data_IF_081076865930
#
_entry.id   IF_081076865930
#
_cell.length_a   1.000
_cell.length_b   1.000
_cell.length_c   1.000
_cell.angle_alpha   90.00
_cell.angle_beta   90.00
_cell.angle_gamma   90.00
#
_symmetry.space_group_name_H-M   'P 1'
#
loop_
_entity.id
_entity.type
_entity.pdbx_description
1 polymer ?
#
# COMPACT_ATOMS: atom_id res chain seq x y z
N UNK A 1 53.68 -12.27 -7.17
CA UNK A 1 53.73 -10.91 -7.46
C UNK A 1 52.18 -10.72 -8.13
N UNK A 2 51.47 -11.22 -8.83
CA UNK A 2 50.79 -10.93 -9.65
C UNK A 2 49.28 -11.50 -8.84
N UNK A 3 49.62 -12.52 -8.47
CA UNK A 3 48.34 -12.56 -7.19
C UNK A 3 48.18 -12.06 -6.15
N UNK A 4 48.96 -10.99 -5.72
CA UNK A 4 49.06 -10.16 -4.71
C UNK A 4 48.02 -8.99 -5.08
N UNK A 5 48.50 -8.74 -6.31
CA UNK A 5 47.89 -7.39 -7.34
C UNK A 5 46.32 -7.64 -7.55
N UNK A 6 46.28 -9.08 -7.77
CA UNK A 6 44.88 -9.49 -8.23
C UNK A 6 43.64 -9.59 -6.90
N UNK A 7 44.47 -10.16 -5.80
CA UNK A 7 43.32 -10.03 -3.92
C UNK A 7 43.18 -8.49 -3.76
N UNK A 8 44.53 -7.40 -4.02
CA UNK A 8 44.32 -6.04 -3.66
C UNK A 8 43.21 -5.12 -4.20
N UNK A 9 43.02 -5.70 -5.94
CA UNK A 9 42.40 -5.00 -6.91
C UNK A 9 41.04 -5.27 -6.81
N UNK A 10 40.54 -6.73 -6.17
CA UNK A 10 39.47 -7.05 -5.97
C UNK A 10 38.92 -6.59 -4.90
N UNK A 11 39.90 -6.33 -3.40
CA UNK A 11 39.34 -6.32 -2.28
C UNK A 11 38.65 -4.62 -2.52
N UNK A 12 39.76 -3.74 -3.35
CA UNK A 12 39.58 -2.50 -3.64
C UNK A 12 37.91 -2.51 -4.26
N UNK A 13 37.89 -3.22 -5.26
CA UNK A 13 36.49 -3.25 -6.00
C UNK A 13 35.28 -3.12 -5.37
N UNK A 14 35.56 -4.25 -3.92
CA UNK A 14 34.18 -4.68 -3.34
C UNK A 14 34.27 -3.56 -2.05
N UNK A 15 35.06 -3.09 -1.78
CA UNK A 15 34.96 -2.01 -0.68
C UNK A 15 34.69 -0.69 -1.79
N UNK A 16 34.49 -0.20 -2.68
CA UNK A 16 33.89 0.78 -3.67
C UNK A 16 32.79 0.61 -3.94
N UNK A 17 32.38 -1.06 -4.04
CA UNK A 17 30.57 -1.37 -3.90
C UNK A 17 30.28 -0.79 -2.59
N UNK A 18 30.76 -1.54 -1.43
CA UNK A 18 29.87 -1.09 -0.08
C UNK A 18 29.80 -0.28 -0.16
N UNK A 19 30.98 0.87 -0.38
CA UNK A 19 31.05 2.48 0.02
C UNK A 19 29.50 3.41 -1.08
N UNK A 20 29.33 2.45 -2.31
CA UNK A 20 28.33 2.89 -3.09
C UNK A 20 26.84 2.88 -2.99
N UNK A 21 27.02 1.37 -2.50
CA UNK A 21 26.02 0.82 -1.53
C UNK A 21 25.59 1.86 -0.26
N UNK A 22 26.07 1.48 0.35
CA UNK A 22 26.02 2.84 1.93
C UNK A 22 25.66 4.11 1.52
N UNK A 23 26.47 4.82 0.49
CA UNK A 23 25.82 6.03 -0.10
C UNK A 23 24.54 6.14 -0.32
N UNK A 24 24.39 4.97 -1.41
CA UNK A 24 22.55 4.86 -1.92
C UNK A 24 21.51 4.57 -1.18
N UNK A 25 21.91 3.88 0.35
CA UNK A 25 21.09 3.28 0.97
C UNK A 25 21.04 4.84 1.87
N UNK A 26 22.22 5.41 2.25
CA UNK A 26 22.16 6.81 3.03
C UNK A 26 20.97 7.89 2.31
N UNK A 27 21.20 8.00 1.15
CA UNK A 27 20.03 8.86 0.11
C UNK A 27 18.37 8.42 0.20
N UNK A 28 18.48 7.28 0.13
CA UNK A 28 16.95 6.79 0.46
C UNK A 28 16.76 7.25 1.91
N UNK A 29 17.12 6.66 2.79
CA UNK A 29 16.95 7.13 3.92
C UNK A 29 16.69 8.37 4.51
N UNK A 30 17.58 9.31 3.73
CA UNK A 30 17.27 10.80 3.74
C UNK A 30 15.83 11.13 3.37
N UNK A 31 15.89 10.70 2.29
CA UNK A 31 14.44 11.28 1.16
C UNK A 31 13.58 10.46 2.08
N UNK A 32 13.49 9.19 2.43
CA UNK A 32 12.28 8.48 3.29
C UNK A 32 12.13 9.38 4.36
N UNK A 33 13.26 9.45 5.14
CA UNK A 33 12.51 10.44 6.76
C UNK A 33 11.75 11.74 6.11
N UNK A 34 12.71 12.64 4.77
CA UNK A 34 11.44 14.00 4.67
C UNK A 34 10.51 13.72 3.89
N UNK A 35 10.33 12.67 3.26
CA UNK A 35 8.74 12.31 3.08
C UNK A 35 7.55 12.07 4.05
N UNK A 36 7.71 10.55 4.97
CA UNK A 36 7.16 10.54 6.06
C UNK A 36 7.60 11.38 7.18
N UNK A 37 7.98 12.91 7.08
CA UNK A 37 7.95 13.94 8.07
C UNK A 37 6.82 14.47 8.31
N UNK A 38 6.69 14.90 9.09
CA UNK A 38 5.43 16.24 9.49
C UNK A 38 4.44 16.69 8.92
N UNK A 39 5.17 16.90 7.41
CA UNK A 39 4.38 17.76 6.16
C UNK A 39 3.18 16.29 5.68
N UNK A 40 3.64 15.36 5.52
CA UNK A 40 2.78 14.25 5.07
C UNK A 40 1.68 13.48 6.14
N UNK A 41 2.16 13.76 7.87
CA UNK A 41 1.28 13.56 8.64
C UNK A 41 0.14 14.86 8.33
N UNK A 42 0.73 16.29 8.74
CA UNK A 42 -0.15 16.97 8.90
C UNK A 42 -1.48 16.85 7.07
N UNK A 43 -0.77 16.38 6.20
CA UNK A 43 -1.35 16.20 4.92
C UNK A 43 -2.51 15.52 5.11
N UNK A 44 -2.23 14.08 5.27
CA UNK A 44 -2.86 13.21 5.59
C UNK A 44 -3.86 13.27 6.78
N UNK A 45 -3.91 14.13 8.03
CA UNK A 45 -5.03 14.17 8.74
C UNK A 45 -5.74 15.32 8.55
N UNK A 46 -5.13 16.24 7.63
CA UNK A 46 -6.09 17.59 7.01
C UNK A 46 -6.70 17.00 5.54
N UNK A 47 -6.46 15.82 4.78
CA UNK A 47 -7.45 15.57 3.91
C UNK A 47 -8.33 14.76 4.54
N UNK A 48 -8.24 13.41 5.87
CA UNK A 48 -8.72 12.86 6.99
C UNK A 48 -10.22 14.06 7.12
N UNK A 49 -9.83 14.97 7.43
CA UNK A 49 -10.77 16.07 8.37
C UNK A 49 -12.07 16.65 7.17
N UNK A 50 -11.20 16.87 5.74
CA UNK A 50 -11.83 17.83 4.84
C UNK A 50 -12.40 16.72 4.41
N UNK A 51 -12.38 15.37 3.89
CA UNK A 51 -13.19 14.52 3.56
C UNK A 51 -14.28 14.35 4.30
N UNK A 52 -14.13 14.07 5.94
CA UNK A 52 -15.04 13.61 6.77
C UNK A 52 -16.47 14.47 6.69
N UNK A 53 -15.72 16.31 6.44
CA UNK A 53 -16.93 17.30 6.60
C UNK A 53 -17.13 16.78 5.07
N UNK A 54 -16.79 16.70 3.89
CA UNK A 54 -17.35 17.39 2.74
C UNK A 54 -18.12 16.01 2.46
N UNK A 55 -17.98 15.14 3.21
CA UNK A 55 -19.15 13.53 2.69
C UNK A 55 -19.97 13.50 4.32
N UNK A 56 -20.31 14.92 5.17
CA UNK A 56 -21.27 14.99 5.81
C UNK A 56 -21.45 14.13 7.10
N UNK A 57 -19.45 13.76 7.59
CA UNK A 57 -19.49 12.55 8.16
C UNK A 57 -20.52 10.92 8.21
N UNK A 58 -19.81 10.80 7.28
CA UNK A 58 -20.24 9.36 6.50
C UNK A 58 -19.65 8.27 7.23
N UNK A 59 -18.74 8.36 8.58
CA UNK A 59 -18.54 7.34 9.14
C UNK A 59 -20.51 6.82 10.17
N UNK A 60 -21.10 8.22 10.34
CA UNK A 60 -21.78 7.86 11.10
C UNK A 60 -23.12 6.78 11.02
N UNK A 61 -23.17 6.80 9.03
CA UNK A 61 -23.63 5.46 8.41
C UNK A 61 -23.21 4.70 7.70
N UNK A 62 -21.76 4.25 7.71
CA UNK A 62 -20.70 3.27 7.51
C UNK A 62 -21.33 1.85 7.73
N UNK A 63 -21.22 1.65 9.05
CA UNK A 63 -21.87 0.81 9.81
C UNK A 63 -23.39 0.26 9.77
N UNK A 64 -24.35 0.61 9.71
CA UNK A 64 -25.50 0.45 9.62
C UNK A 64 -25.66 0.18 8.38
N UNK A 65 -25.34 0.92 7.49
CA UNK A 65 -25.74 1.06 5.66
C UNK A 65 -24.83 0.22 4.60
N UNK A 66 -23.69 -0.38 5.21
CA UNK A 66 -22.35 -0.93 4.84
C UNK A 66 -22.58 -2.25 5.04
N UNK A 67 -22.64 -2.60 6.05
CA UNK A 67 -23.20 -3.94 6.48
C UNK A 67 -24.11 -4.27 5.52
N UNK A 68 -26.11 -3.66 5.60
CA UNK A 68 -26.73 -3.76 4.71
C UNK A 68 -26.54 -4.12 3.25
N UNK A 69 -25.67 -3.00 2.59
CA UNK A 69 -25.28 -3.12 1.28
C UNK A 69 -24.14 -4.23 0.62
N UNK A 70 -23.64 -4.58 1.66
CA UNK A 70 -22.53 -5.88 1.28
C UNK A 70 -23.03 -7.47 1.26
N UNK A 71 -24.33 -7.23 2.07
CA UNK A 71 -24.86 -8.30 1.82
C UNK A 71 -26.10 -8.51 0.75
N UNK A 72 -26.77 -7.36 0.49
CA UNK A 72 -27.60 -6.87 -0.31
C UNK A 72 -27.32 -7.09 -1.97
N UNK A 73 -27.65 -8.15 -2.84
CA UNK A 73 -27.92 -8.24 -4.21
C UNK A 73 -28.52 -7.26 -4.83
N UNK A 74 -27.94 -6.36 -5.62
CA UNK A 74 -27.90 -5.87 -6.96
C UNK A 74 -28.54 -6.62 -8.26
N UNK A 75 -29.71 -6.38 -8.16
CA UNK A 75 -29.71 -6.87 -9.58
C UNK A 75 -29.02 -6.06 -10.58
N UNK A 76 -29.25 -4.84 -10.75
CA UNK A 76 -28.79 -4.02 -11.61
C UNK A 76 -27.44 -3.53 -11.80
N UNK A 77 -26.20 -3.88 -10.47
CA UNK A 77 -24.72 -3.61 -10.51
C UNK A 77 -24.39 -4.21 -11.83
N UNK A 78 -23.66 -3.04 -12.34
CA UNK A 78 -22.72 -3.28 -13.40
C UNK A 78 -21.45 -3.83 -13.61
N UNK A 79 -21.44 -4.59 -12.32
CA UNK A 79 -20.39 -5.31 -11.81
C UNK A 79 -19.96 -6.86 -12.27
N UNK A 80 -18.72 -7.12 -12.57
CA UNK A 80 -18.52 -8.82 -12.87
C UNK A 80 -18.43 -9.43 -11.62
N UNK A 81 -18.51 -9.19 -10.45
CA UNK A 81 -18.36 -9.24 -9.23
C UNK A 81 -19.55 -8.79 -7.83
N UNK A 82 -20.47 -9.81 -7.42
CA UNK A 82 -21.09 -9.09 -5.79
C UNK A 82 -20.69 -8.50 -5.03
N UNK A 83 -21.66 -7.80 -4.65
CA UNK A 83 -21.43 -6.54 -3.37
C UNK A 83 -20.60 -7.31 -2.58
N UNK A 84 -20.95 -8.62 -2.38
CA UNK A 84 -20.05 -9.38 -0.87
C UNK A 84 -18.49 -9.58 -1.55
N UNK A 85 -18.65 -10.37 -2.82
CA UNK A 85 -17.61 -10.53 -3.59
C UNK A 85 -16.45 -9.27 -3.67
N UNK A 86 -17.12 -7.89 -4.10
CA UNK A 86 -15.91 -6.79 -3.68
C UNK A 86 -15.25 -6.63 -2.44
N UNK A 87 -16.57 -6.63 -1.20
CA UNK A 87 -16.08 -6.33 -0.04
C UNK A 87 -15.13 -7.35 0.60
N UNK A 88 -15.18 -8.75 0.50
CA UNK A 88 -14.04 -9.81 0.81
C UNK A 88 -12.52 -9.37 -0.02
N UNK A 89 -12.88 -9.22 -1.05
CA UNK A 89 -11.80 -9.07 -2.01
C UNK A 89 -11.45 -7.69 -1.85
N UNK A 90 -11.64 -6.71 -1.29
CA UNK A 90 -11.37 -4.95 -0.54
C UNK A 90 -10.57 -5.99 0.56
N UNK A 91 -10.80 -6.41 1.34
CA UNK A 91 -10.63 -6.93 2.63
C UNK A 91 -9.34 -7.82 2.78
N UNK A 92 -9.34 -8.81 1.74
CA UNK A 92 -7.92 -9.51 1.62
C UNK A 92 -7.01 -8.86 1.29
N UNK A 93 -6.81 -7.86 0.33
CA UNK A 93 -6.10 -7.07 -0.40
C UNK A 93 -5.86 -5.90 0.40
N UNK A 94 -6.24 -5.30 1.62
CA UNK A 94 -6.40 -4.51 2.50
C UNK A 94 -5.47 -4.95 3.75
N UNK A 95 -6.18 -6.10 4.18
CA UNK A 95 -5.36 -6.98 5.43
C UNK A 95 -3.69 -7.16 5.48
N UNK A 96 -3.22 -7.08 5.63
CA UNK A 96 -1.91 -7.65 5.32
C UNK A 96 -0.77 -6.81 6.60
N UNK A 97 0.20 -7.49 6.39
CA UNK A 97 1.30 -7.18 7.49
C UNK A 97 1.55 -5.91 7.98
N UNK A 98 1.27 -4.81 7.41
CA UNK A 98 1.20 -3.49 7.81
C UNK A 98 0.40 -2.87 8.97
N UNK A 99 -0.87 -3.70 8.79
CA UNK A 99 -2.51 -4.10 9.78
C UNK A 99 -1.49 -4.76 11.23
N UNK A 100 -0.90 -5.68 11.07
CA UNK A 100 -0.32 -6.80 12.36
C UNK A 100 1.43 -5.90 12.70
N UNK A 101 1.80 -6.94 11.89
CA UNK A 101 3.45 -6.20 12.08
C UNK A 101 3.87 -4.73 12.99
N UNK A 102 3.06 -3.59 11.76
CA UNK A 102 3.34 -2.38 11.42
C UNK A 102 2.50 -1.51 12.93
N UNK A 103 1.55 -2.09 12.98
CA UNK A 103 0.61 -1.77 14.44
C UNK A 103 1.88 -2.15 15.58
N UNK A 104 1.75 -3.44 15.80
CA UNK A 104 2.99 -3.91 16.65
C UNK A 104 3.93 -3.31 17.25
N UNK A 105 5.02 -2.61 15.84
CA UNK A 105 5.89 -1.95 15.83
C UNK A 105 5.43 -0.64 16.59
N UNK A 106 4.98 -0.41 16.26
CA UNK A 106 3.87 1.21 16.73
C UNK A 106 3.72 1.48 18.13
N UNK A 107 3.22 0.25 18.62
CA UNK A 107 2.71 0.12 20.01
C UNK A 107 4.26 0.02 20.94
N UNK A 108 5.11 -0.99 19.91
CA UNK A 108 6.58 -0.79 21.13
C UNK A 108 7.70 0.34 20.63
N UNK A 109 7.41 0.91 20.10
CA UNK A 109 8.25 2.17 19.92
C UNK A 109 7.17 3.29 20.69
N UNK A 110 6.33 3.73 20.64
CA UNK A 110 5.06 4.91 20.75
C UNK A 110 4.59 4.18 22.04
N UNK A 111 4.80 3.03 22.61
CA UNK A 111 3.54 2.87 23.46
C UNK A 111 2.33 2.89 23.28
N UNK A 112 1.37 2.92 24.38
CA UNK A 112 -0.02 2.48 24.13
C UNK A 112 -0.78 3.42 23.93
N UNK A 113 -0.45 4.72 23.69
CA UNK A 113 -0.64 5.92 23.39
C UNK A 113 -0.87 5.81 21.96
N UNK A 114 -0.16 5.15 20.67
CA UNK A 114 0.16 4.44 19.51
C UNK A 114 -1.39 3.96 19.25
N UNK A 115 -1.94 2.96 19.83
CA UNK A 115 -3.20 2.24 19.88
C UNK A 115 -4.13 3.43 19.46
N UNK A 116 -4.28 4.53 20.55
CA UNK A 116 -5.26 5.64 20.14
C UNK A 116 -5.15 6.40 18.93
N UNK A 117 -3.84 6.66 18.29
CA UNK A 117 -3.82 7.20 17.07
C UNK A 117 -4.02 6.42 16.20
N UNK A 118 -3.99 5.11 16.09
CA UNK A 118 -4.48 4.42 15.09
C UNK A 118 -5.55 3.88 15.20
N UNK A 119 -6.39 4.08 16.08
CA UNK A 119 -8.09 3.95 15.93
C UNK A 119 -8.65 5.67 15.61
N UNK A 120 -8.01 6.78 16.01
CA UNK A 120 -8.33 8.06 15.38
C UNK A 120 -7.92 8.34 14.24
N UNK A 121 -6.70 8.11 13.41
CA UNK A 121 -6.84 7.54 12.16
C UNK A 121 -7.91 6.71 11.51
N UNK A 122 -8.07 5.37 12.02
CA UNK A 122 -9.03 4.64 11.16
C UNK A 122 -10.48 4.86 11.01
N UNK A 123 -10.91 6.05 12.34
CA UNK A 123 -12.38 6.93 11.96
C UNK A 123 -12.48 7.90 11.07
N UNK A 124 -11.27 8.77 11.00
CA UNK A 124 -10.87 9.90 10.19
C UNK A 124 -10.76 9.19 8.51
N UNK A 125 -9.96 8.10 8.17
CA UNK A 125 -9.93 7.16 7.75
C UNK A 125 -10.61 6.64 6.26
N UNK A 126 -12.07 6.35 7.19
CA UNK A 126 -13.27 5.76 6.38
C UNK A 126 -13.96 6.68 5.50
N UNK A 127 -13.52 8.28 5.76
CA UNK A 127 -14.19 9.21 4.93
C UNK A 127 -13.23 9.26 3.84
N UNK A 128 -12.06 9.46 3.90
CA UNK A 128 -11.24 9.29 2.31
C UNK A 128 -11.51 8.25 1.38
N UNK A 129 -11.26 6.80 2.74
CA UNK A 129 -11.55 5.85 1.73
C UNK A 129 -12.83 5.41 0.93
N UNK A 130 -13.58 6.22 1.50
CA UNK A 130 -15.04 5.95 0.98
C UNK A 130 -14.98 7.28 -0.64
N UNK A 131 -14.18 8.42 0.00
CA UNK A 131 -14.28 9.00 -1.28
C UNK A 131 -13.30 8.37 -2.37
N UNK A 132 -12.22 8.08 -1.56
CA UNK A 132 -11.48 7.13 -2.84
C UNK A 132 -12.17 6.00 -3.88
N UNK A 133 -13.28 5.28 -2.79
CA UNK A 133 -13.97 4.36 -3.59
C UNK A 133 -15.17 4.88 -4.41
N UNK A 134 -15.43 5.83 -4.14
CA UNK A 134 -16.12 6.70 -5.05
C UNK A 134 -16.23 7.08 -6.16
N UNK A 135 -14.65 8.00 -6.42
CA UNK A 135 -13.90 8.29 -7.61
C UNK A 135 -13.26 7.26 -8.15
N UNK A 136 -13.01 6.06 -7.82
CA UNK A 136 -12.89 4.77 -8.59
C UNK A 136 -13.69 4.57 -9.68
N UNK A 137 -14.95 4.36 -8.73
CA UNK A 137 -16.14 3.65 -9.75
C UNK A 137 -16.84 4.70 -10.53
N UNK A 138 -16.79 5.70 -10.20
CA UNK A 138 -17.14 7.60 -11.39
C UNK A 138 -16.37 7.43 -12.18
N UNK A 139 -15.33 7.06 -11.88
CA UNK A 139 -14.16 7.09 -13.67
C UNK A 139 -13.84 5.98 -14.31
N UNK A 140 -14.36 5.14 -13.35
CA UNK A 140 -13.86 3.40 -13.93
C UNK A 140 -14.64 4.04 -15.79
N UNK A 141 -13.41 2.78 -16.40
CA UNK A 141 -14.24 2.60 -18.21
C UNK A 141 -13.85 1.15 -18.06
N UNK A 142 -14.92 1.11 -19.28
CA UNK A 142 -15.47 -0.44 -19.46
C UNK A 142 -14.15 -0.22 -21.08
N UNK A 143 -13.81 -1.39 -21.30
CA UNK A 143 -12.47 -1.95 -21.80
C UNK A 143 -13.85 -2.90 -23.02
N UNK A 144 -13.03 -2.26 -24.58
CA UNK A 144 -13.07 -2.89 -25.41
C UNK A 144 -13.55 -4.50 -25.48
N UNK A 145 -12.82 -5.20 -24.43
CA UNK A 145 -13.38 -6.80 -24.10
C UNK A 145 -14.35 -6.73 -23.14
N UNK A 146 -15.33 -6.04 -22.77
CA UNK A 146 -16.13 -5.57 -21.64
C UNK A 146 -15.31 -5.37 -20.40
N UNK A 147 -14.42 -5.81 -19.77
CA UNK A 147 -14.15 -5.54 -18.35
C UNK A 147 -14.12 -4.34 -18.01
N UNK A 148 -14.19 -3.80 -16.54
CA UNK A 148 -14.51 -2.94 -15.89
C UNK A 148 -12.61 -2.17 -15.05
N UNK A 149 -11.70 -1.51 -16.02
CA UNK A 149 -11.46 -0.95 -15.43
C UNK A 149 -11.33 0.64 -14.85
N UNK A 150 -10.79 0.65 -13.07
CA UNK A 150 -10.67 2.03 -12.28
C UNK A 150 -9.51 2.03 -11.72
N UNK A 151 -9.82 2.73 -10.96
CA UNK A 151 -8.84 3.39 -10.13
C UNK A 151 -7.78 4.80 -10.02
N UNK A 152 -7.54 4.79 -8.99
CA UNK A 152 -6.70 6.24 -9.32
C UNK A 152 -5.94 7.03 -10.74
N UNK A 153 -5.28 5.93 -11.47
CA UNK A 153 -4.70 6.45 -12.60
C UNK A 153 -6.07 7.28 -13.39
N UNK A 154 -6.94 6.19 -13.95
CA UNK A 154 -8.62 6.88 -14.30
C UNK A 154 -8.81 8.29 -13.57
N UNK A 155 -8.71 7.52 -12.49
CA UNK A 155 -9.37 9.14 -12.10
C UNK A 155 -8.77 10.24 -11.85
N UNK A 156 -7.16 10.43 -11.80
CA UNK A 156 -6.56 11.38 -12.41
C UNK A 156 -6.36 12.01 -13.65
N UNK A 157 -6.69 10.62 -14.69
CA UNK A 157 -6.53 11.70 -16.44
C UNK A 157 -7.66 12.20 -16.37
N UNK A 158 -8.74 11.42 -16.20
CA UNK A 158 -10.02 12.15 -16.60
C UNK A 158 -10.78 12.97 -15.59
N UNK A 159 -10.72 13.59 -14.12
CA UNK A 159 -11.39 13.67 -13.48
C UNK A 159 -10.34 15.10 -13.53
N UNK A 160 -9.35 15.51 -13.54
CA UNK A 160 -8.72 16.34 -13.50
C UNK A 160 -9.33 17.41 -14.88
N UNK A 161 -9.37 18.78 -14.06
CA UNK A 161 -9.58 19.78 -15.55
C UNK A 161 -8.25 19.80 -16.59
N UNK A 162 -7.30 19.79 -15.82
CA UNK A 162 -5.97 19.81 -16.97
C UNK A 162 -5.87 18.89 -17.55
N UNK A 163 -6.41 18.16 -18.60
CA UNK A 163 -6.39 16.68 -19.28
C UNK A 163 -4.80 16.34 -19.52
N UNK A 164 -3.87 16.94 -20.24
CA UNK A 164 -2.08 16.78 -20.47
C UNK A 164 -1.52 16.46 -18.66
N UNK A 165 -1.93 17.23 -18.05
CA UNK A 165 -1.33 16.58 -16.67
C UNK A 165 -1.82 15.88 -15.89
N UNK A 166 -3.58 15.72 -16.05
CA UNK A 166 -4.01 14.77 -15.44
C UNK A 166 -3.56 13.47 -16.39
N UNK A 167 -3.23 12.90 -17.20
CA UNK A 167 -2.30 11.70 -17.92
C UNK A 167 -1.11 12.01 -17.49
N UNK A 168 -0.12 13.08 -16.85
CA UNK A 168 1.41 12.41 -16.99
C UNK A 168 1.04 12.00 -15.30
N UNK A 169 -0.04 12.23 -14.59
CA UNK A 169 0.13 11.86 -12.98
C UNK A 169 -0.39 10.68 -13.11
N UNK A 170 -1.14 10.26 -13.74
CA UNK A 170 -1.99 8.90 -13.90
C UNK A 170 -0.63 8.24 -14.43
N UNK A 171 -0.13 8.19 -15.45
CA UNK A 171 0.99 7.85 -15.82
C UNK A 171 1.98 7.20 -14.94
N UNK A 172 2.53 8.59 -14.04
CA UNK A 172 3.39 8.29 -13.04
C UNK A 172 2.58 7.61 -11.87
N UNK A 173 1.47 7.54 -11.36
CA UNK A 173 1.26 6.83 -10.71
C UNK A 173 1.23 5.35 -10.22
N UNK A 174 0.73 4.88 -12.22
CA UNK A 174 0.77 3.66 -12.40
C UNK A 174 2.41 3.08 -12.41
N UNK A 175 3.49 3.60 -13.07
CA UNK A 175 4.33 3.34 -13.23
C UNK A 175 5.15 2.51 -11.61
N UNK A 176 5.02 3.70 -10.39
CA UNK A 176 5.25 3.63 -8.89
C UNK A 176 4.48 2.99 -8.26
N UNK A 177 2.99 2.64 -9.01
CA UNK A 177 2.16 1.39 -8.41
C UNK A 177 2.86 -0.03 -8.41
N UNK A 178 3.33 0.00 -9.83
CA UNK A 178 3.78 -1.39 -10.34
C UNK A 178 5.25 -1.94 -9.74
N UNK A 179 5.87 -0.59 -9.72
CA UNK A 179 7.32 -0.77 -8.57
C UNK A 179 6.72 -1.42 -6.95
N UNK A 180 5.98 -0.79 -6.87
CA UNK A 180 5.54 -0.72 -5.17
C UNK A 180 4.71 -1.91 -4.76
N UNK A 181 4.36 -2.79 -5.90
CA UNK A 181 3.95 -4.06 -5.86
C UNK A 181 5.00 -5.01 -5.80
N UNK A 182 5.57 -5.45 -6.40
CA UNK A 182 6.86 -6.03 -6.30
C UNK A 182 7.03 -5.85 -4.58
N UNK A 183 7.61 -4.86 -4.08
CA UNK A 183 8.50 -4.54 -2.44
C UNK A 183 7.12 -5.24 -1.72
N UNK A 184 6.36 -3.88 -1.56
CA UNK A 184 5.03 -3.69 -0.66
C UNK A 184 4.00 -4.94 -0.57
N UNK A 185 3.52 -5.24 -2.27
CA UNK A 185 2.52 -6.25 -2.29
C UNK A 185 3.11 -7.91 -2.12
N UNK A 186 4.49 -7.77 -2.75
CA UNK A 186 5.04 -9.66 -2.56
C UNK A 186 6.12 -9.83 -1.31
N UNK A 187 7.44 -8.83 -1.24
CA UNK A 187 8.63 -9.45 -0.42
C UNK A 187 7.87 -8.92 0.81
N UNK A 188 7.34 -7.96 1.65
CA UNK A 188 7.55 -7.66 2.98
C UNK A 188 6.50 -8.72 3.16
N UNK A 189 5.31 -9.28 2.47
CA UNK A 189 4.45 -9.79 3.17
C UNK A 189 4.72 -11.58 3.13
N UNK A 190 5.44 -11.83 2.33
CA UNK A 190 6.46 -13.28 2.10
C UNK A 190 7.46 -13.33 3.45
N UNK A 191 8.52 -12.08 3.78
CA UNK A 191 9.15 -11.97 4.23
C UNK A 191 8.96 -12.13 5.99
N UNK A 192 7.69 -11.19 6.06
CA UNK A 192 7.10 -11.68 7.61
C UNK A 192 6.31 -13.18 8.08
N UNK A 193 6.16 -13.59 6.98
CA UNK A 193 5.43 -15.13 7.16
C UNK A 193 7.09 -16.00 7.43
N UNK A 194 7.80 -15.59 6.72
CA UNK A 194 8.99 -16.34 6.79
C UNK A 194 9.86 -16.08 8.09
N UNK A 195 9.81 -15.09 8.50
CA UNK A 195 10.31 -14.96 9.84
C UNK A 195 9.49 -15.45 11.11
N UNK A 196 8.46 -15.00 11.02
CA UNK A 196 7.37 -15.64 12.14
C UNK A 196 7.80 -17.21 11.89
N UNK A 197 8.11 -17.97 11.10
CA UNK A 197 7.90 -19.52 10.82
C UNK A 197 9.33 -19.55 11.39
N UNK A 198 10.06 -19.16 10.92
CA UNK A 198 11.64 -19.52 11.63
C UNK A 198 11.39 -19.11 12.58
N UNK A 199 11.24 -17.96 13.43
CA UNK A 199 11.40 -18.16 15.10
C UNK A 199 10.71 -19.16 15.61
N UNK A 200 9.33 -19.74 14.94
CA UNK A 200 8.52 -20.58 15.92
C UNK A 200 9.00 -22.09 15.67
N UNK A 201 9.34 -22.35 14.40
CA UNK A 201 9.37 -23.29 13.93
C UNK A 201 10.89 -24.05 13.53
N UNK A 202 12.33 -22.94 13.74
CA UNK A 202 12.97 -23.50 13.25
C UNK A 202 13.60 -23.64 11.58
N UNK A 203 12.74 -23.65 10.97
CA UNK A 203 12.45 -23.81 9.23
C UNK A 203 13.45 -22.66 8.74
N UNK A 204 14.38 -22.61 8.26
CA UNK A 204 14.93 -21.72 7.47
C UNK A 204 13.70 -21.30 6.53
N UNK A 205 13.89 -19.19 6.26
CA UNK A 205 13.18 -19.00 6.29
C UNK A 205 13.17 -18.72 4.43
N UNK A 206 14.17 -19.05 3.28
CA UNK A 206 13.85 -19.26 2.58
C UNK A 206 13.13 -21.01 1.75
N UNK A 207 13.09 -22.02 2.46
CA UNK A 207 11.86 -23.04 2.65
C UNK A 207 10.86 -22.64 2.51
N UNK A 208 10.49 -21.52 3.76
CA UNK A 208 8.90 -21.22 3.78
C UNK A 208 9.00 -20.10 2.64
N UNK A 209 9.46 -19.52 2.24
CA UNK A 209 9.50 -19.13 0.77
C UNK A 209 8.87 -19.65 -0.24
N UNK A 210 9.92 -20.56 -0.73
CA UNK A 210 9.53 -21.44 -1.83
C UNK A 210 8.01 -22.07 -1.68
N UNK A 211 7.86 -22.64 -0.30
CA UNK A 211 6.14 -23.10 -0.41
C UNK A 211 5.41 -22.07 -0.52
N UNK A 212 5.07 -21.21 -0.24
CA UNK A 212 4.65 -19.72 -0.27
C UNK A 212 4.46 -19.52 -1.45
N UNK A 213 5.51 -19.63 -2.53
CA UNK A 213 5.40 -19.44 -4.08
C UNK A 213 4.78 -20.43 -4.70
N UNK A 214 5.11 -22.09 -3.97
CA UNK A 214 3.81 -22.99 -4.86
C UNK A 214 2.44 -23.05 -4.33
N UNK A 215 2.15 -22.38 -3.28
CA UNK A 215 0.52 -22.44 -3.03
C UNK A 215 0.31 -20.89 -3.70
N UNK A 216 0.84 -19.99 -4.21
CA UNK A 216 0.31 -18.95 -4.71
C UNK A 216 0.19 -19.33 -6.32
#
# INVERSE_FOLDING_TARGET
QMCIRDSVCTEQKEREELLMMETISNVIYKVDGMVWGWWLIILLFGTHIYMTIRTGFIQRKTISKGIKLSVQKDPDAEGEVSNFGALTTALAATIGTGNIVGVGTAIALGGPGAVLWCWLSGIFGIATKYSESLIAVKYRVKTKDGRMQGGAMYALSRGLKWKKLGKVLGMIFAVFAGFASFGIGCATQVNSIANVVEENTGVQGWIVGLVVAVLT
#
